data_IF_413891773892
#
_entry.id   IF_413891773892
#
_cell.length_a   1.000
_cell.length_b   1.000
_cell.length_c   1.000
_cell.angle_alpha   90.00
_cell.angle_beta   90.00
_cell.angle_gamma   90.00
#
_symmetry.space_group_name_H-M   'P 1'
#
loop_
_entity.id
_entity.type
_entity.pdbx_description
1 polymer ?
#
# COMPACT_ATOMS: atom_id res chain seq x y z
N UNK A 1 -26.31 -3.72 -4.16
CA UNK A 1 -26.22 -5.46 -4.69
C UNK A 1 -25.62 -6.53 -3.64
N UNK A 2 -25.95 -6.59 -2.64
CA UNK A 2 -25.26 -7.58 -1.00
C UNK A 2 -25.87 -8.43 -1.73
N UNK A 3 -25.33 -9.76 -1.53
CA UNK A 3 -26.13 -11.13 -1.44
C UNK A 3 -24.76 -11.90 -0.47
N UNK A 4 -24.93 -11.61 0.56
CA UNK A 4 -24.76 -12.62 1.36
C UNK A 4 -25.46 -14.29 1.75
N UNK A 5 -24.92 -15.18 1.50
CA UNK A 5 -25.40 -16.41 1.38
C UNK A 5 -24.65 -17.35 2.65
N UNK A 6 -25.08 -17.50 4.11
CA UNK A 6 -24.39 -18.72 4.97
C UNK A 6 -25.41 -20.01 4.32
N UNK A 7 -24.56 -21.00 3.85
CA UNK A 7 -25.53 -22.35 5.11
C UNK A 7 -24.19 -23.56 5.93
N UNK A 8 -24.55 -23.57 7.09
CA UNK A 8 -24.18 -24.44 7.95
C UNK A 8 -24.77 -26.05 7.66
N UNK A 9 -23.89 -26.80 7.80
CA UNK A 9 -24.32 -28.18 8.29
C UNK A 9 -23.38 -29.15 8.73
N UNK A 10 -23.78 -29.31 9.60
CA UNK A 10 -23.20 -30.12 10.74
C UNK A 10 -23.83 -31.77 10.80
N UNK A 11 -22.97 -32.99 10.79
CA UNK A 11 -23.00 -34.28 11.68
C UNK A 11 -22.31 -35.16 11.20
N UNK A 12 -22.03 -36.11 12.42
CA UNK A 12 -20.73 -36.65 13.07
C UNK A 12 -20.69 -38.13 12.02
N UNK A 13 -19.31 -38.60 12.42
CA UNK A 13 -18.74 -39.80 12.52
C UNK A 13 -19.67 -41.04 11.64
N UNK A 14 -18.83 -41.48 11.11
CA UNK A 14 -18.53 -42.94 10.78
C UNK A 14 -17.10 -42.97 10.46
N UNK A 15 -16.45 -44.71 11.51
CA UNK A 15 -14.68 -44.83 10.89
C UNK A 15 -14.99 -45.88 10.38
N UNK A 16 -13.89 -45.70 9.58
CA UNK A 16 -13.80 -46.66 8.41
C UNK A 16 -12.02 -46.61 8.14
N UNK A 17 -11.68 -46.89 8.94
CA UNK A 17 -9.77 -47.00 8.51
C UNK A 17 -9.99 -47.86 7.42
N UNK A 18 -9.12 -47.51 6.55
CA UNK A 18 -8.72 -48.06 5.26
C UNK A 18 -7.42 -47.80 4.77
N UNK A 19 -6.73 -48.54 4.87
CA UNK A 19 -5.06 -48.91 4.69
C UNK A 19 -4.62 -47.71 3.98
N UNK A 20 -3.32 -47.49 3.48
CA UNK A 20 -2.81 -46.44 2.62
C UNK A 20 -1.85 -47.58 1.50
N UNK A 21 -1.86 -46.72 0.32
CA UNK A 21 -0.61 -47.37 -0.33
C UNK A 21 0.13 -46.46 -1.07
N UNK A 22 1.44 -46.23 -0.66
CA UNK A 22 2.13 -46.23 -1.48
C UNK A 22 2.56 -44.94 -1.77
N UNK A 23 3.79 -43.83 -1.48
CA UNK A 23 4.34 -42.91 -2.25
C UNK A 23 4.76 -42.63 -3.35
N UNK A 24 3.52 -41.73 -4.30
CA UNK A 24 4.16 -41.70 -5.65
C UNK A 24 4.66 -40.34 -5.68
N UNK A 25 6.30 -40.43 -6.07
CA UNK A 25 6.94 -39.22 -6.22
C UNK A 25 6.22 -38.04 -7.09
N UNK A 26 5.29 -37.25 -7.11
CA UNK A 26 5.10 -36.63 -7.77
C UNK A 26 5.81 -35.08 -7.19
N UNK A 27 6.53 -34.30 -7.96
CA UNK A 27 7.27 -33.43 -7.65
C UNK A 27 6.58 -32.20 -7.52
N UNK A 28 6.05 -32.10 -6.05
CA UNK A 28 4.75 -30.99 -5.85
C UNK A 28 5.88 -29.73 -5.81
N UNK A 29 5.90 -29.23 -7.26
CA UNK A 29 6.33 -27.72 -7.29
C UNK A 29 5.68 -26.80 -6.15
N UNK A 30 6.43 -26.23 -4.90
CA UNK A 30 6.19 -25.34 -3.96
C UNK A 30 6.11 -24.06 -4.54
N UNK A 31 4.71 -23.60 -4.81
CA UNK A 31 4.59 -22.68 -5.14
C UNK A 31 4.75 -21.51 -4.09
N UNK A 32 5.54 -21.04 -3.89
CA UNK A 32 6.15 -19.71 -2.71
C UNK A 32 5.22 -18.45 -3.07
N UNK A 33 3.83 -18.52 -2.20
CA UNK A 33 3.32 -17.50 -2.34
C UNK A 33 4.08 -15.95 -1.66
N UNK A 34 4.89 -15.38 -2.60
CA UNK A 34 5.51 -14.29 -2.11
C UNK A 34 4.49 -12.91 -1.92
N UNK A 35 4.18 -12.94 -0.80
CA UNK A 35 3.07 -11.53 -0.68
C UNK A 35 4.06 -10.61 -0.54
N UNK A 36 4.14 -9.20 -1.06
CA UNK A 36 4.78 -8.63 -1.09
C UNK A 36 4.40 -7.69 0.15
N UNK A 37 5.10 -7.66 1.13
CA UNK A 37 5.12 -6.81 2.42
C UNK A 37 5.93 -5.55 2.06
N UNK A 38 4.78 -5.03 1.01
CA UNK A 38 5.05 -3.66 0.89
C UNK A 38 4.36 -2.73 0.66
N UNK A 39 2.99 -2.79 1.07
CA UNK A 39 1.93 -1.54 0.68
C UNK A 39 2.56 -0.40 0.90
N UNK A 40 2.70 0.61 0.08
CA UNK A 40 3.23 1.98 -0.11
C UNK A 40 2.42 2.63 0.82
N UNK A 41 1.25 2.27 0.56
CA UNK A 41 -0.38 3.21 1.62
C UNK A 41 -0.58 2.66 2.27
N UNK A 42 -0.69 2.52 3.96
CA UNK A 42 -0.82 1.48 5.21
C UNK A 42 -2.43 2.35 5.05
N UNK A 43 -2.83 3.37 5.18
CA UNK A 43 -4.49 3.73 5.66
C UNK A 43 -4.80 4.96 4.93
N UNK A 44 -4.31 5.47 4.01
CA UNK A 44 -5.07 6.23 3.56
C UNK A 44 -5.97 6.21 2.54
N UNK A 45 -6.92 6.71 2.45
CA UNK A 45 -8.37 6.23 1.03
C UNK A 45 -8.41 4.97 1.13
N UNK A 46 -8.45 3.94 1.44
CA UNK A 46 -7.66 2.60 0.98
C UNK A 46 -9.78 1.56 0.48
N UNK A 47 -10.61 2.61 0.46
CA UNK A 47 -11.96 2.58 0.10
C UNK A 47 -11.91 2.60 -1.66
N UNK A 48 -11.05 3.53 -1.91
CA UNK A 48 -10.07 3.85 -3.39
C UNK A 48 -9.83 3.00 -4.06
N UNK A 49 -9.79 1.98 -5.65
CA UNK A 49 -8.64 1.78 -6.31
C UNK A 49 -7.52 2.26 -6.72
N UNK A 50 -7.91 3.26 -6.68
CA UNK A 50 -6.85 4.20 -7.01
C UNK A 50 -6.74 5.76 -6.76
N UNK A 51 -6.01 5.99 -5.59
CA UNK A 51 -5.77 7.59 -4.88
C UNK A 51 -5.51 7.89 -5.85
N UNK A 52 -5.60 9.05 -6.15
CA UNK A 52 -5.10 10.67 -7.05
C UNK A 52 -5.71 11.82 -6.19
N UNK A 53 -4.71 12.83 -6.48
CA UNK A 53 -5.01 14.18 -6.03
C UNK A 53 -4.64 14.88 -7.27
N UNK A 54 -5.67 15.95 -7.47
CA UNK A 54 -5.81 16.85 -8.59
C UNK A 54 -5.51 18.38 -7.88
N UNK A 55 -4.13 18.98 -7.86
CA UNK A 55 -4.16 20.58 -7.62
C UNK A 55 -4.01 21.44 -8.94
N UNK A 56 -5.05 22.38 -8.63
CA UNK A 56 -5.15 23.43 -9.98
C UNK A 56 -3.59 24.32 -10.03
N UNK A 57 -2.68 24.52 -10.71
CA UNK A 57 -1.77 25.74 -10.67
C UNK A 57 -2.38 27.07 -9.92
N UNK A 58 -3.19 27.61 -10.28
CA UNK A 58 -3.88 29.01 -9.40
C UNK A 58 -3.74 28.82 -7.87
N UNK A 59 -4.49 27.42 -7.29
CA UNK A 59 -5.12 27.51 -6.19
C UNK A 59 -3.54 26.66 -5.29
N UNK A 60 -2.47 26.91 -5.84
CA UNK A 60 -1.32 26.37 -4.97
C UNK A 60 -0.76 27.10 -4.26
N UNK A 61 -0.71 26.79 -2.64
CA UNK A 61 -0.28 27.49 -1.72
C UNK A 61 1.01 28.52 -2.03
N UNK A 62 1.16 29.79 -1.95
CA UNK A 62 2.64 30.27 -2.62
C UNK A 62 3.09 30.78 -1.59
N UNK A 63 4.23 31.12 -1.16
CA UNK A 63 5.44 30.95 -1.90
C UNK A 63 6.26 29.25 -2.29
N UNK A 64 5.13 28.86 -1.53
CA UNK A 64 5.70 27.03 -1.65
C UNK A 64 4.47 26.01 -0.86
N UNK A 65 4.10 24.95 -2.38
CA UNK A 65 3.42 24.00 -1.71
C UNK A 65 4.28 22.33 -1.74
N UNK A 66 3.51 22.24 -0.60
CA UNK A 66 4.60 20.90 -0.50
C UNK A 66 4.04 19.78 -0.14
N UNK A 67 4.27 18.76 -1.37
CA UNK A 67 3.34 17.30 -1.42
C UNK A 67 3.92 16.21 -0.88
N UNK A 68 2.82 15.18 -0.23
CA UNK A 68 3.60 13.69 0.22
C UNK A 68 3.97 13.04 -0.50
N UNK A 69 4.41 12.35 -0.48
CA UNK A 69 5.08 11.11 -1.60
C UNK A 69 4.93 9.75 -0.78
N UNK A 70 5.26 10.02 0.39
CA UNK A 70 5.73 8.38 1.72
C UNK A 70 4.48 8.05 2.16
N UNK A 71 3.19 8.63 1.98
CA UNK A 71 2.00 8.09 1.97
C UNK A 71 1.77 7.85 3.89
N UNK A 72 2.86 8.51 4.49
CA UNK A 72 2.58 8.40 6.08
C UNK A 72 1.78 9.80 6.66
N UNK A 73 1.52 10.87 5.91
CA UNK A 73 1.12 12.53 6.46
C UNK A 73 -0.42 11.89 6.86
N UNK A 74 -0.21 12.59 7.80
CA UNK A 74 -1.73 13.08 8.66
C UNK A 74 -2.57 14.02 7.55
N UNK A 75 -1.96 14.75 6.92
CA UNK A 75 -2.49 15.98 6.27
C UNK A 75 -2.04 15.92 4.04
N UNK A 76 -2.49 14.11 4.19
CA UNK A 76 -2.58 14.25 2.96
C UNK A 76 -3.50 14.46 2.11
N UNK A 77 -3.38 15.45 1.11
CA UNK A 77 -2.09 15.12 0.24
C UNK A 77 -1.07 16.07 0.36
N UNK A 78 -1.10 17.09 1.58
CA UNK A 78 0.40 17.89 2.06
C UNK A 78 1.53 16.77 2.51
N UNK A 79 2.83 17.64 2.64
CA UNK A 79 3.17 17.02 3.30
C UNK A 79 3.70 17.23 5.11
N UNK A 80 3.73 16.69 6.10
CA UNK A 80 3.57 17.35 7.34
C UNK A 80 4.91 16.82 8.15
N UNK A 81 6.27 16.20 7.25
CA UNK A 81 7.22 15.87 7.78
C UNK A 81 6.81 14.05 8.56
N UNK A 82 6.22 13.39 8.10
CA UNK A 82 6.14 12.11 8.86
C UNK A 82 7.29 10.89 7.72
N UNK A 83 7.79 11.41 6.80
CA UNK A 83 8.53 10.57 5.74
C UNK A 83 10.07 10.54 6.72
N UNK A 84 10.49 11.39 7.39
CA UNK A 84 11.26 11.57 8.38
C UNK A 84 11.48 10.43 9.36
N UNK A 85 10.53 10.58 10.30
CA UNK A 85 10.33 9.10 10.97
C UNK A 85 9.95 7.95 10.40
N UNK A 86 9.48 7.78 9.10
CA UNK A 86 9.60 6.64 8.01
C UNK A 86 10.86 5.88 7.97
N UNK A 87 11.74 7.22 7.43
CA UNK A 87 13.32 7.24 6.70
C UNK A 87 14.23 6.67 8.17
N UNK A 88 13.91 6.76 8.83
CA UNK A 88 14.95 6.46 9.90
C UNK A 88 14.02 5.32 10.83
N UNK A 89 13.18 4.60 10.70
CA UNK A 89 12.49 3.35 11.03
C UNK A 89 12.63 2.39 9.60
N UNK A 90 12.66 2.25 8.68
CA UNK A 90 12.89 1.68 7.78
C UNK A 90 14.06 1.33 6.64
N UNK A 91 14.78 2.59 7.17
CA UNK A 91 16.07 2.82 5.90
C UNK A 91 15.46 3.39 5.07
N UNK A 92 14.66 4.30 4.89
CA UNK A 92 14.49 4.72 3.36
C UNK A 92 15.02 5.88 3.17
N UNK A 93 14.47 6.33 2.40
CA UNK A 93 14.90 7.82 1.72
C UNK A 93 14.11 8.30 0.98
N UNK A 94 13.16 8.66 0.98
CA UNK A 94 12.60 9.29 0.43
C UNK A 94 11.92 10.83 1.04
N UNK A 95 11.33 11.26 0.14
CA UNK A 95 11.45 12.90 0.58
C UNK A 95 9.91 13.59 -0.28
N UNK A 96 9.48 14.94 0.42
CA UNK A 96 7.82 15.42 -0.46
C UNK A 96 8.48 16.22 -1.75
N UNK A 97 7.45 16.08 -2.59
CA UNK A 97 7.84 16.91 -4.00
C UNK A 97 7.42 18.82 -3.12
N UNK A 98 8.39 19.57 -3.84
CA UNK A 98 8.26 20.77 -3.38
C UNK A 98 7.75 21.03 -4.73
N UNK A 99 7.13 22.57 -4.92
CA UNK A 99 6.28 23.18 -5.75
C UNK A 99 6.42 24.61 -5.54
N UNK A 100 7.66 25.34 -5.85
CA UNK A 100 7.93 26.66 -5.47
C UNK A 100 7.27 27.78 -7.09
N UNK A 101 6.66 29.24 -6.87
CA UNK A 101 6.39 29.85 -7.63
C UNK A 101 7.77 30.93 -7.78
N UNK A 102 8.83 30.08 -9.20
CA UNK A 102 10.03 30.17 -9.27
C UNK A 102 9.86 30.82 -10.66
N UNK A 103 9.52 32.36 -10.88
CA UNK A 103 10.11 33.00 -11.59
C UNK A 103 11.12 33.82 -12.24
N UNK A 104 12.48 32.65 -10.99
CA UNK A 104 13.41 32.59 -10.40
C UNK A 104 14.42 31.80 -10.89
N UNK A 105 14.51 31.46 -11.61
CA UNK A 105 15.39 30.21 -12.25
C UNK A 105 16.98 31.19 -11.77
N UNK A 106 17.84 30.05 -10.37
CA UNK A 106 18.48 30.42 -10.31
C UNK A 106 19.76 30.59 -11.10
N UNK A 107 20.74 31.46 -11.27
CA UNK A 107 21.64 31.45 -12.52
C UNK A 107 21.98 30.46 -12.38
N UNK A 108 22.19 29.61 -14.05
CA UNK A 108 22.99 28.51 -14.47
C UNK A 108 24.33 28.99 -13.46
N UNK A 109 25.37 27.81 -12.57
CA UNK A 109 25.98 27.34 -12.45
C UNK A 109 26.88 26.21 -13.33
#
# INVERSE_FOLDING_TARGET
>A
CYTYLKMAAVRMHSVLLRSAPSMGAGSRRLSVVVRAEGQINPSIRKSEEKVADFVKMGDLPKPKAVYCRCWRSSKFPLCDGAHLKHNKETGDNVGPLVITDTATSPPSQ
#
